data_IF_590456869513
#
_entry.id   IF_590456869513
#
_cell.length_a   1.000
_cell.length_b   1.000
_cell.length_c   1.000
_cell.angle_alpha   90.00
_cell.angle_beta   90.00
_cell.angle_gamma   90.00
#
_symmetry.space_group_name_H-M   'P 1'
#
loop_
_entity.id
_entity.type
_entity.pdbx_description
1 polymer ?
#
# COMPACT_ATOMS: atom_id res chain seq x y z
N UNK A 1 -11.08 -14.71 3.68
CA UNK A 1 -10.94 -16.18 4.16
C UNK A 1 -11.97 -16.91 4.63
N UNK A 2 -12.42 -16.74 5.75
CA UNK A 2 -13.40 -17.37 6.21
C UNK A 2 -14.89 -18.00 5.40
N UNK A 3 -15.67 -17.34 4.51
CA UNK A 3 -16.22 -17.88 3.51
C UNK A 3 -15.99 -18.64 2.82
N UNK A 4 -14.79 -18.59 2.40
CA UNK A 4 -14.06 -19.34 1.23
C UNK A 4 -13.22 -20.65 1.89
N UNK A 5 -13.69 -20.94 3.07
CA UNK A 5 -12.71 -22.14 3.58
C UNK A 5 -11.59 -22.18 3.57
N UNK A 6 -10.99 -21.42 4.05
CA UNK A 6 -9.18 -21.18 3.90
C UNK A 6 -9.18 -21.79 5.68
N UNK A 7 -8.24 -22.85 5.43
CA UNK A 7 -7.75 -23.29 6.73
C UNK A 7 -7.35 -22.36 7.68
N UNK A 8 -7.06 -21.68 8.92
CA UNK A 8 -6.87 -21.23 9.51
C UNK A 8 -7.37 -19.07 9.59
N UNK A 9 -8.85 -18.36 9.16
CA UNK A 9 -9.27 -17.44 8.29
C UNK A 9 -8.33 -16.50 9.26
N UNK A 10 -7.93 -16.35 10.55
CA UNK A 10 -7.11 -15.85 11.44
C UNK A 10 -5.82 -15.15 11.10
N UNK A 11 -5.27 -16.75 10.85
CA UNK A 11 -3.63 -16.45 9.99
C UNK A 11 -3.72 -15.59 9.08
N UNK A 12 -4.91 -15.90 8.15
CA UNK A 12 -4.34 -15.74 6.63
C UNK A 12 -5.11 -13.71 6.46
N UNK A 13 -5.95 -14.02 7.61
CA UNK A 13 -6.02 -11.83 8.04
C UNK A 13 -4.88 -11.48 8.25
N UNK A 14 -4.35 -11.48 9.58
CA UNK A 14 -3.26 -11.36 10.31
C UNK A 14 -2.43 -11.56 9.30
N UNK A 15 -1.86 -12.24 8.61
CA UNK A 15 -0.63 -11.87 7.53
C UNK A 15 -1.12 -11.02 6.67
N UNK A 16 -2.53 -10.82 6.05
CA UNK A 16 -2.56 -9.68 4.88
C UNK A 16 -2.18 -8.15 5.87
N UNK A 17 -2.66 -8.19 7.20
CA UNK A 17 -2.84 -6.82 7.55
C UNK A 17 -0.99 -6.36 8.02
N UNK A 18 -0.53 -7.34 8.53
CA UNK A 18 1.44 -7.56 8.55
C UNK A 18 1.48 -6.72 7.18
N UNK A 19 1.54 -7.71 6.01
CA UNK A 19 1.84 -7.43 4.87
C UNK A 19 1.52 -6.06 4.13
N UNK A 20 0.23 -5.80 4.55
CA UNK A 20 -0.53 -4.63 3.96
C UNK A 20 -0.18 -3.03 3.99
N UNK A 21 0.89 -3.41 4.60
CA UNK A 21 1.99 -2.00 5.50
C UNK A 21 2.79 -1.71 4.39
N UNK A 22 3.28 -2.75 3.58
CA UNK A 22 3.84 -2.31 1.81
C UNK A 22 3.25 -1.95 1.29
N UNK A 23 2.91 -0.76 0.50
CA UNK A 23 1.91 -0.45 -0.64
C UNK A 23 1.61 -1.27 -1.81
N UNK A 24 0.38 -1.15 -2.14
CA UNK A 24 0.05 -1.93 -3.36
C UNK A 24 0.52 -3.56 -3.10
N UNK A 25 1.94 -4.02 -3.08
CA UNK A 25 1.61 -5.37 -2.67
C UNK A 25 1.52 -6.39 -1.93
N UNK A 26 1.15 -5.54 -1.11
CA UNK A 26 0.86 -6.26 0.88
C UNK A 26 -0.26 -7.17 0.54
N UNK A 27 -1.63 -6.61 -0.20
CA UNK A 27 -2.70 -7.18 -0.04
C UNK A 27 -2.37 -8.78 -1.33
N UNK A 28 -2.33 -8.13 -2.37
CA UNK A 28 -1.89 -9.12 -3.63
C UNK A 28 -1.07 -10.33 -3.08
N UNK A 29 -0.04 -10.35 -2.41
CA UNK A 29 1.05 -11.40 -2.20
C UNK A 29 0.52 -11.63 -0.91
N UNK A 30 -0.68 -11.85 -0.12
CA UNK A 30 -2.03 -12.75 0.39
C UNK A 30 -2.87 -13.60 -0.32
N UNK A 31 -4.09 -12.97 -1.00
CA UNK A 31 -4.79 -13.14 -1.51
C UNK A 31 -4.46 -14.04 -2.99
N UNK A 32 -3.55 -13.62 -3.52
CA UNK A 32 -3.26 -14.02 -5.40
C UNK A 32 -2.73 -15.47 -4.60
N UNK A 33 -1.78 -15.93 -3.88
CA UNK A 33 -1.83 -17.53 -3.75
C UNK A 33 -2.43 -18.29 -2.92
N UNK A 34 -3.50 -17.48 -2.34
CA UNK A 34 -5.19 -17.92 -1.22
C UNK A 34 -5.59 -18.93 -2.43
N UNK A 35 -6.16 -18.15 -3.68
CA UNK A 35 -6.61 -18.25 -4.70
C UNK A 35 -5.94 -19.29 -5.37
N UNK A 36 -4.92 -18.92 -6.20
CA UNK A 36 -3.81 -20.30 -6.65
C UNK A 36 -4.30 -21.37 -6.02
N UNK A 37 -3.94 -21.64 -4.30
CA UNK A 37 -4.28 -22.68 -3.75
C UNK A 37 -5.68 -23.35 -3.55
N UNK A 38 -6.89 -22.70 -3.25
CA UNK A 38 -7.93 -23.11 -4.00
C UNK A 38 -8.25 -23.74 -5.20
N UNK A 39 -7.24 -22.61 -6.28
CA UNK A 39 -7.48 -23.33 -7.39
C UNK A 39 -7.07 -24.75 -7.83
N UNK A 40 -5.84 -24.84 -7.70
CA UNK A 40 -4.96 -25.88 -8.35
C UNK A 40 -4.76 -26.90 -6.67
N UNK A 41 -4.78 -26.96 -5.72
CA UNK A 41 -4.56 -27.73 -4.48
C UNK A 41 -5.98 -28.36 -4.05
N UNK A 42 -7.25 -27.78 -4.06
CA UNK A 42 -8.36 -28.05 -3.80
C UNK A 42 -9.49 -28.15 -4.88
N UNK A 43 -8.91 -27.53 -5.90
CA UNK A 43 -9.83 -27.94 -7.25
C UNK A 43 -11.59 -26.64 -6.80
N UNK A 44 -11.23 -26.08 -6.06
CA UNK A 44 -12.33 -25.20 -5.79
C UNK A 44 -12.97 -24.20 -7.00
N UNK A 45 -12.68 -24.40 -7.90
CA UNK A 45 -12.94 -23.18 -9.15
C UNK A 45 -13.72 -22.06 -8.28
N UNK A 46 -15.19 -22.66 -7.96
CA UNK A 46 -16.16 -21.37 -7.40
C UNK A 46 -15.59 -20.68 -6.72
N UNK A 47 -14.71 -21.09 -5.25
CA UNK A 47 -14.76 -20.37 -4.48
C UNK A 47 -13.06 -19.60 -4.49
N UNK A 48 -12.36 -20.08 -5.72
CA UNK A 48 -11.22 -19.41 -6.42
C UNK A 48 -11.85 -18.46 -7.20
N UNK A 49 -12.38 -18.59 -8.05
CA UNK A 49 -13.16 -17.37 -8.72
C UNK A 49 -13.78 -16.02 -8.04
N UNK A 50 -14.62 -16.35 -6.96
CA UNK A 50 -15.10 -15.79 -5.84
C UNK A 50 -13.82 -14.47 -5.72
N UNK A 51 -13.15 -15.62 -4.70
CA UNK A 51 -11.92 -14.82 -3.87
C UNK A 51 -11.38 -14.09 -4.88
N UNK A 52 -10.87 -14.57 -6.02
CA UNK A 52 -10.35 -13.73 -7.66
C UNK A 52 -11.07 -12.45 -7.63
N UNK A 53 -12.54 -12.18 -7.75
CA UNK A 53 -13.49 -11.68 -8.18
C UNK A 53 -13.46 -10.31 -6.83
N UNK A 54 -13.06 -11.00 -5.52
CA UNK A 54 -13.12 -9.77 -3.99
C UNK A 54 -11.84 -9.60 -4.42
N UNK A 55 -10.96 -9.70 -4.29
CA UNK A 55 -9.80 -9.13 -4.62
C UNK A 55 -9.51 -8.20 -5.43
N UNK A 56 -9.86 -8.29 -6.87
CA UNK A 56 -9.44 -7.30 -7.85
C UNK A 56 -10.54 -6.34 -7.97
N UNK A 57 -12.17 -6.43 -7.55
CA UNK A 57 -12.71 -5.43 -6.98
C UNK A 57 -13.37 -4.53 -5.99
N UNK A 58 -13.23 -5.50 -4.85
CA UNK A 58 -13.19 -5.03 -3.69
C UNK A 58 -11.92 -4.47 -2.89
N UNK A 59 -10.83 -5.41 -2.90
CA UNK A 59 -10.01 -5.76 -2.11
C UNK A 59 -8.73 -4.01 -2.36
N UNK A 60 -8.74 -4.48 -3.64
CA UNK A 60 -7.67 -3.50 -4.89
C UNK A 60 -8.50 -1.81 -4.34
N UNK A 61 -9.61 -1.93 -4.64
CA UNK A 61 -10.45 -0.35 -5.29
C UNK A 61 -10.31 0.08 -3.25
N UNK A 62 -10.26 -0.63 -2.45
CA UNK A 62 -10.41 -0.33 -0.83
C UNK A 62 -8.74 0.42 -0.45
N UNK A 63 -7.79 -0.56 -1.13
CA UNK A 63 -6.47 -0.36 -0.61
C UNK A 63 -6.11 0.87 -2.05
N UNK A 64 -6.48 1.15 -3.59
CA UNK A 64 -6.05 2.09 -4.34
C UNK A 64 -6.82 3.28 -4.13
N UNK A 65 -8.25 3.26 -3.92
CA UNK A 65 -8.88 4.28 -3.72
C UNK A 65 -9.13 4.93 -2.19
N UNK A 66 -9.56 4.39 -1.46
CA UNK A 66 -9.80 4.65 -0.23
C UNK A 66 -8.59 5.79 0.37
N UNK A 67 -7.22 4.85 0.12
CA UNK A 67 -6.02 5.51 0.75
C UNK A 67 -6.13 6.81 0.31
N UNK A 68 -5.73 7.04 -1.20
CA UNK A 68 -5.82 8.41 -1.39
C UNK A 68 -6.15 9.34 -0.86
N UNK A 69 -8.43 9.02 -0.90
CA UNK A 69 -8.93 9.72 0.05
C UNK A 69 -8.90 9.63 1.24
N UNK A 70 -8.34 9.46 1.97
CA UNK A 70 -8.10 9.52 3.64
C UNK A 70 -7.25 10.41 3.87
N UNK A 71 -6.12 10.43 2.76
CA UNK A 71 -4.51 10.76 2.87
C UNK A 71 -4.26 12.11 2.73
N UNK A 72 -5.65 12.94 1.61
CA UNK A 72 -5.30 14.21 1.19
C UNK A 72 -4.07 14.43 0.28
N UNK A 73 -4.69 14.94 -0.92
CA UNK A 73 -3.69 14.48 -2.32
C UNK A 73 -2.60 16.54 -1.94
N UNK A 74 -1.73 16.06 -1.14
CA UNK A 74 -0.72 17.48 -1.09
C UNK A 74 0.64 17.05 -1.72
N UNK A 75 1.07 15.53 -1.73
CA UNK A 75 2.32 15.16 -2.69
C UNK A 75 2.39 13.73 -3.10
N UNK A 76 1.90 14.14 -4.24
CA UNK A 76 1.96 12.59 -5.07
C UNK A 76 3.17 11.70 -4.76
N UNK A 77 3.41 11.19 -3.73
CA UNK A 77 4.77 10.58 -3.72
C UNK A 77 4.96 9.11 -4.94
N UNK A 78 5.26 8.78 -5.78
CA UNK A 78 5.12 8.15 -6.65
C UNK A 78 5.71 6.22 -5.73
N UNK A 79 4.48 5.22 -6.05
CA UNK A 79 4.61 4.38 -5.44
C UNK A 79 5.94 3.18 -5.07
N UNK A 80 6.66 3.39 -6.46
CA UNK A 80 7.56 2.76 -6.72
C UNK A 80 8.96 3.50 -5.76
N UNK A 81 8.37 4.80 -5.57
CA UNK A 81 9.71 5.40 -4.53
C UNK A 81 9.53 5.25 -2.88
N UNK A 82 8.35 5.00 -2.76
CA UNK A 82 7.91 4.32 -1.58
C UNK A 82 7.97 3.14 -1.01
N UNK A 83 7.97 2.02 -2.12
CA UNK A 83 8.37 0.51 -2.17
C UNK A 83 9.52 0.52 -1.87
N UNK A 84 11.12 1.34 -2.76
CA UNK A 84 12.13 1.37 -2.42
C UNK A 84 12.87 2.28 -1.13
N UNK A 85 12.37 2.62 -0.76
CA UNK A 85 12.47 3.20 0.16
C UNK A 85 11.83 2.46 1.55
N UNK A 86 10.54 1.83 2.02
CA UNK A 86 10.21 0.47 2.75
C UNK A 86 11.68 -0.56 2.63
N UNK A 87 11.83 -1.03 1.47
CA UNK A 87 12.80 -2.17 1.69
C UNK A 87 14.49 -1.61 1.66
N UNK A 88 14.85 -0.17 1.14
CA UNK A 88 15.93 0.14 2.16
C UNK A 88 16.01 0.22 3.46
N UNK A 89 14.77 0.96 3.91
CA UNK A 89 14.38 1.23 5.73
C UNK A 89 14.26 0.08 6.08
N UNK A 90 13.81 -1.21 6.04
CA UNK A 90 13.87 -2.71 6.73
C UNK A 90 15.51 -2.57 6.53
N UNK A 91 16.16 -2.62 5.25
CA UNK A 91 18.08 -3.17 5.35
C UNK A 91 18.48 -1.67 6.66
N UNK A 92 18.06 -1.08 6.25
CA UNK A 92 18.76 -0.13 7.49
C UNK A 92 18.51 -0.66 9.16
N UNK A 93 16.64 -0.45 9.32
CA UNK A 93 16.29 0.04 10.90
C UNK A 93 15.88 -1.40 11.36
N UNK A 94 15.70 -2.07 10.14
CA UNK A 94 14.86 -3.46 10.48
C UNK A 94 13.40 -3.16 10.64
N UNK A 95 12.14 -3.62 11.12
CA UNK A 95 10.95 -3.57 11.05
C UNK A 95 10.49 -2.20 11.38
N UNK A 96 11.63 -1.62 12.66
CA UNK A 96 10.61 -0.18 12.17
C UNK A 96 10.93 0.70 11.06
N UNK A 97 12.30 0.19 10.29
CA UNK A 97 12.05 1.20 8.54
C UNK A 97 10.51 0.89 8.25
N UNK A 98 9.90 -0.01 8.42
CA UNK A 98 8.86 0.02 7.51
C UNK A 98 8.06 1.58 7.73
N UNK A 99 8.15 1.73 9.44
CA UNK A 99 7.62 2.92 9.62
C UNK A 99 8.04 4.60 9.16
N UNK A 100 9.80 4.27 9.64
CA UNK A 100 10.17 5.32 9.54
C UNK A 100 10.63 5.62 7.89
N UNK A 101 10.61 4.97 6.98
CA UNK A 101 10.57 5.28 5.46
C UNK A 101 9.54 6.10 4.60
N UNK A 102 8.54 6.01 4.99
CA UNK A 102 7.50 6.97 4.69
C UNK A 102 7.43 8.73 5.67
N UNK A 103 8.13 8.56 6.93
CA UNK A 103 8.34 9.84 7.34
C UNK A 103 9.58 10.46 6.68
N UNK A 104 10.54 9.85 6.17
CA UNK A 104 11.95 10.26 5.73
C UNK A 104 11.49 10.88 4.44
N UNK A 105 10.60 9.88 3.71
CA UNK A 105 10.44 10.26 2.38
C UNK A 105 9.42 11.68 2.15
N UNK A 106 8.61 11.92 2.97
CA UNK A 106 7.73 12.90 3.18
C UNK A 106 8.24 14.08 3.37
N UNK A 107 9.60 14.03 4.46
CA UNK A 107 10.60 14.98 4.77
C UNK A 107 11.59 15.48 3.93
N UNK A 108 12.21 14.01 3.32
CA UNK A 108 13.10 14.73 1.97
C UNK A 108 12.25 15.54 0.86
N UNK A 109 10.87 14.99 0.75
CA UNK A 109 10.36 15.87 -0.59
C UNK A 109 9.70 17.30 -0.53
N UNK A 110 9.34 17.22 1.11
CA UNK A 110 8.68 18.57 1.54
C UNK A 110 10.36 19.74 1.49
N UNK A 111 11.00 19.29 1.97
CA UNK A 111 12.71 19.87 2.08
C UNK A 111 12.66 20.17 0.24
N UNK A 112 12.56 19.52 -0.44
CA UNK A 112 13.03 19.84 -1.81
C UNK A 112 12.23 20.95 -2.08
N UNK A 113 10.44 20.28 -2.05
CA UNK A 113 9.61 21.65 -2.45
C UNK A 113 10.06 23.05 -1.95
N UNK A 114 10.57 22.72 -0.87
CA UNK A 114 10.89 24.62 -0.28
C UNK A 114 11.93 25.00 -0.91
N UNK A 115 12.92 24.24 -1.32
CA UNK A 115 13.81 24.64 -1.92
C UNK A 115 13.55 25.41 -3.28
N UNK A 116 13.01 24.37 -3.95
CA UNK A 116 12.38 24.36 -5.56
C UNK A 116 11.43 25.31 -5.70
N UNK A 117 10.60 25.57 -4.91
CA UNK A 117 9.83 26.75 -4.88
C UNK A 117 9.76 27.87 -5.29
N UNK A 118 9.81 28.78 -6.21
CA UNK A 118 10.09 29.73 -6.80
C UNK A 118 9.20 30.86 -5.66
N UNK A 119 10.41 32.19 -5.02
CA UNK A 119 9.53 33.06 -4.36
C UNK A 119 8.34 33.76 -5.13
N UNK A 120 7.59 33.86 -4.55
CA UNK A 120 6.26 34.75 -5.29
C UNK A 120 6.68 36.21 -5.96
N UNK A 121 6.36 36.78 -6.81
CA UNK A 121 6.24 37.79 -7.11
C UNK A 121 6.26 38.81 -5.91
N UNK A 122 6.86 39.86 -5.45
CA UNK A 122 6.38 41.10 -4.41
C UNK A 122 4.99 41.61 -5.26
N UNK A 123 4.39 41.39 -4.52
CA UNK A 123 2.90 41.97 -4.95
C UNK A 123 3.19 43.40 -4.98
N UNK A 124 3.08 44.11 -5.94
CA UNK A 124 3.42 45.89 -6.10
C UNK A 124 2.64 46.25 -5.13
N UNK A 125 3.10 47.15 -4.25
CA UNK A 125 2.09 47.81 -3.11
C UNK A 125 1.07 48.65 -3.91
N UNK A 126 0.25 48.47 -3.44
CA UNK A 126 -1.13 49.20 -3.24
C UNK A 126 -0.90 50.55 -2.18
N UNK A 127 -0.28 51.39 -2.95
CA UNK A 127 -0.57 52.69 -2.38
C UNK A 127 -1.72 53.25 -2.78
#
# INVERSE_FOLDING_TARGET
FWIVGLPSPVLWGLVMAALSLLPIVGAYLVWVPAVLWLFFAQGEVTKALFLLGWGLLIVSTVDNLLRPIFIGERTKVHPLLLFFAILGGIKAFGLLGIVAAPVIVAFALAMLDFYTKPRPPSQPGTE
#
